data_IF_333041703670
#
_entry.id   IF_333041703670
#
_cell.length_a   1.000
_cell.length_b   1.000
_cell.length_c   1.000
_cell.angle_alpha   90.00
_cell.angle_beta   90.00
_cell.angle_gamma   90.00
#
_symmetry.space_group_name_H-M   'P 1'
#
loop_
_entity.id
_entity.type
_entity.pdbx_description
1 polymer ?
#
# COMPACT_ATOMS: atom_id res chain seq x y z
N UNK A 1 -12.93 -2.20 5.55
CA UNK A 1 -11.68 -1.15 6.30
C UNK A 1 -10.67 -0.70 5.38
N UNK A 2 -10.07 0.45 5.86
CA UNK A 2 -9.17 1.07 5.35
C UNK A 2 -7.69 1.00 6.70
N UNK A 3 -6.87 0.31 5.28
CA UNK A 3 -5.42 0.01 6.00
C UNK A 3 -4.86 1.15 5.80
N UNK A 4 -3.91 1.70 6.47
CA UNK A 4 -2.91 2.71 6.35
C UNK A 4 -0.98 1.94 6.66
N UNK A 5 -0.37 2.08 5.36
CA UNK A 5 0.57 1.29 5.44
C UNK A 5 1.78 2.38 5.35
N UNK A 6 2.79 2.63 6.02
CA UNK A 6 3.72 3.41 6.41
C UNK A 6 5.36 2.59 5.85
N UNK A 7 6.03 3.40 4.83
CA UNK A 7 7.18 2.21 4.05
C UNK A 7 8.73 3.50 3.90
N UNK A 8 9.36 3.40 4.40
CA UNK A 8 10.70 3.96 4.64
C UNK A 8 11.48 3.01 3.30
N UNK A 9 11.45 2.34 2.64
CA UNK A 9 12.08 1.51 2.13
C UNK A 9 11.51 1.86 0.52
N UNK A 10 12.38 2.46 -0.17
CA UNK A 10 11.79 2.26 -1.91
C UNK A 10 11.64 0.95 -2.40
N UNK A 11 12.42 -0.08 -2.24
CA UNK A 11 12.80 -1.42 -2.84
C UNK A 11 10.96 -1.94 -2.25
N UNK A 12 10.43 -1.67 -1.03
CA UNK A 12 9.46 -2.05 -0.79
C UNK A 12 8.01 -1.48 -1.51
N UNK A 13 8.36 -0.27 -2.06
CA UNK A 13 7.53 0.56 -2.57
C UNK A 13 7.13 -0.51 -4.07
N UNK A 14 7.84 -1.04 -4.38
CA UNK A 14 7.81 -1.82 -5.96
C UNK A 14 6.93 -2.69 -5.93
N UNK A 15 7.18 -3.46 -4.90
CA UNK A 15 6.41 -4.59 -4.66
C UNK A 15 5.14 -5.14 -4.20
N UNK A 16 4.94 -3.53 -3.00
CA UNK A 16 3.39 -3.74 -2.44
C UNK A 16 2.38 -3.80 -2.81
N UNK A 17 2.39 -2.95 -4.41
CA UNK A 17 1.00 -2.90 -5.09
C UNK A 17 0.50 -4.60 -6.00
N UNK A 18 1.78 -4.74 -5.87
CA UNK A 18 1.37 -6.31 -6.40
C UNK A 18 1.24 -6.84 -5.66
N UNK A 19 1.44 -7.11 -4.38
CA UNK A 19 1.22 -7.96 -2.91
C UNK A 19 -0.16 -7.40 -3.02
N UNK A 20 -0.63 -6.20 -2.90
CA UNK A 20 -1.73 -5.43 -2.51
C UNK A 20 -3.10 -6.57 -3.67
N UNK A 21 -2.77 -6.33 -4.65
CA UNK A 21 -3.47 -7.12 -5.59
C UNK A 21 -3.31 -8.92 -5.57
N UNK A 22 -2.20 -9.46 -5.01
CA UNK A 22 -2.55 -10.27 -5.01
C UNK A 22 -3.51 -11.02 -4.17
N UNK A 23 -3.51 -10.50 -3.08
CA UNK A 23 -3.90 -11.01 -2.10
C UNK A 23 -6.03 -10.23 -1.76
N UNK A 24 -6.21 -9.68 -2.88
CA UNK A 24 -7.68 -9.12 -2.81
C UNK A 24 -7.62 -7.97 -2.91
N UNK A 25 -6.89 -7.33 -2.56
CA UNK A 25 -7.42 -5.63 -1.35
C UNK A 25 -7.36 -4.57 -2.79
N UNK A 26 -7.93 -3.77 -2.47
CA UNK A 26 -7.41 -2.92 -3.34
C UNK A 26 -6.61 -1.39 -2.96
N UNK A 27 -5.51 -1.22 -3.82
CA UNK A 27 -4.82 0.40 -3.39
C UNK A 27 -5.96 1.65 -4.28
N UNK A 28 -5.96 2.01 -2.66
CA UNK A 28 -7.13 3.37 -3.00
C UNK A 28 -6.33 4.45 -3.49
N UNK A 29 -4.96 4.82 -2.42
CA UNK A 29 -4.00 5.85 -2.53
C UNK A 29 -2.90 5.78 -2.10
N UNK A 30 -1.88 6.45 -2.50
CA UNK A 30 -0.56 6.31 -2.71
C UNK A 30 0.23 7.58 -2.49
N UNK A 31 1.07 8.11 -1.82
CA UNK A 31 1.37 9.38 -1.26
C UNK A 31 3.38 9.25 -0.85
N UNK A 32 4.01 9.81 -1.12
CA UNK A 32 5.39 10.27 -0.83
C UNK A 32 5.36 11.71 -0.51
N UNK A 33 6.60 11.51 1.12
CA UNK A 33 6.77 12.56 2.07
C UNK A 33 8.03 12.43 2.46
N UNK A 34 8.64 13.50 2.46
CA UNK A 34 10.79 12.86 3.25
C UNK A 34 10.23 11.78 3.07
N UNK A 35 10.92 11.21 2.28
CA UNK A 35 11.17 9.56 1.82
C UNK A 35 10.23 8.56 2.70
N UNK A 36 8.98 8.82 2.78
CA UNK A 36 8.30 8.07 3.73
C UNK A 36 7.02 7.79 2.32
N UNK A 37 6.78 6.14 2.42
CA UNK A 37 5.58 6.17 1.35
C UNK A 37 4.16 5.88 2.20
N UNK A 38 3.10 6.83 1.81
CA UNK A 38 2.05 5.95 2.66
C UNK A 38 1.23 5.53 1.43
N UNK A 39 0.80 4.31 2.18
CA UNK A 39 -0.22 3.65 1.23
C UNK A 39 -1.40 3.43 2.13
N UNK A 40 -2.91 3.64 1.33
CA UNK A 40 -3.96 3.35 1.89
C UNK A 40 -4.67 2.47 1.27
N UNK A 41 -5.19 0.76 1.71
CA UNK A 41 -5.51 -0.01 1.21
C UNK A 41 -6.62 -0.34 1.91
N UNK A 42 -7.96 -0.18 0.64
CA UNK A 42 -8.99 -1.17 1.32
C UNK A 42 -8.87 -2.52 1.31
N UNK A 43 -9.51 -3.27 2.33
CA UNK A 43 -9.71 -4.84 2.48
C UNK A 43 -10.83 -5.27 1.85
N UNK A 44 -10.95 -5.62 0.99
CA UNK A 44 -12.06 -6.77 0.38
C UNK A 44 -12.43 -7.95 1.42
N UNK A 45 -13.69 -7.74 2.00
CA UNK A 45 -14.08 -8.77 3.23
C UNK A 45 -14.55 -9.81 1.46
N UNK A 46 -13.82 -10.95 2.00
CA UNK A 46 -14.44 -12.35 1.34
C UNK A 46 -15.31 -13.00 1.91
#
# INVERSE_FOLDING_TARGET
KILRVDLTDAGSKSDLPAMIKRTGNELLEMSEADGVYTFFIKKKAS
#
